data_IF_681392758127
#
_entry.id   IF_681392758127
#
_cell.length_a   1.000
_cell.length_b   1.000
_cell.length_c   1.000
_cell.angle_alpha   90.00
_cell.angle_beta   90.00
_cell.angle_gamma   90.00
#
_symmetry.space_group_name_H-M   'P 1'
#
loop_
_entity.id
_entity.type
_entity.pdbx_description
1 polymer ?
#
# COMPACT_ATOMS: atom_id res chain seq x y z
N UNK A 1 -14.96 13.23 6.17
CA UNK A 1 -14.31 12.30 5.49
C UNK A 1 -13.23 12.36 4.63
N UNK A 2 -12.58 11.38 4.33
CA UNK A 2 -11.24 11.94 4.47
C UNK A 2 -10.75 12.01 2.30
N UNK A 3 -12.24 12.85 1.86
CA UNK A 3 -12.31 12.85 0.63
C UNK A 3 -11.03 13.07 -0.22
N UNK A 4 -9.75 14.06 0.32
CA UNK A 4 -8.74 14.51 0.09
C UNK A 4 -7.65 13.78 -0.07
N UNK A 5 -8.10 12.82 0.62
CA UNK A 5 -6.84 11.33 0.76
C UNK A 5 -7.22 10.71 -0.35
N UNK A 6 -5.58 10.69 -1.47
CA UNK A 6 -5.66 10.16 -2.74
C UNK A 6 -5.47 8.62 -2.48
N UNK A 7 -5.14 7.84 -1.91
CA UNK A 7 -5.09 6.89 -1.72
C UNK A 7 -7.01 6.21 -0.61
N UNK A 8 -7.14 6.93 0.17
CA UNK A 8 -9.01 6.58 0.53
C UNK A 8 -9.68 6.34 -1.03
N UNK A 9 -9.16 7.88 -1.70
CA UNK A 9 -10.66 7.74 -2.90
C UNK A 9 -9.80 6.37 -3.74
N UNK A 10 -8.61 5.91 -3.87
CA UNK A 10 -8.65 4.91 -4.83
C UNK A 10 -9.27 3.35 -4.04
N UNK A 11 -8.96 3.52 -2.98
CA UNK A 11 -9.44 2.57 -1.98
C UNK A 11 -11.10 2.17 -2.10
N UNK A 12 -11.68 3.56 -2.39
CA UNK A 12 -13.20 3.35 -2.47
C UNK A 12 -13.98 3.09 -4.04
N UNK A 13 -13.02 3.47 -4.91
CA UNK A 13 -13.17 3.30 -6.00
C UNK A 13 -13.38 4.48 -7.03
N UNK A 14 -13.13 5.48 -6.80
CA UNK A 14 -13.24 7.00 -7.16
C UNK A 14 -12.10 7.14 -7.85
N UNK A 15 -11.61 6.80 -7.84
CA UNK A 15 -9.90 6.90 -8.64
C UNK A 15 -9.65 5.90 -9.22
N UNK A 16 -9.56 5.50 -10.68
CA UNK A 16 -9.33 4.62 -11.44
C UNK A 16 -7.58 3.64 -10.84
N UNK A 17 -7.22 2.36 -10.93
CA UNK A 17 -6.18 1.63 -10.52
C UNK A 17 -5.92 0.63 -10.69
N UNK A 18 -4.56 -0.37 -10.97
CA UNK A 18 -4.63 -1.05 -12.00
C UNK A 18 -4.40 -2.25 -10.46
N UNK A 19 -5.01 -2.67 -9.79
CA UNK A 19 -5.15 -3.58 -8.94
C UNK A 19 -4.33 -4.88 -9.43
N UNK A 20 -3.34 -5.01 -7.97
CA UNK A 20 -2.54 -6.09 -7.79
C UNK A 20 -3.26 -6.93 -6.90
N UNK A 21 -3.83 -6.52 -5.71
CA UNK A 21 -4.21 -7.84 -4.59
C UNK A 21 -5.52 -6.82 -3.92
N UNK A 22 -6.15 -7.05 -3.02
CA UNK A 22 -6.70 -6.64 -2.05
C UNK A 22 -7.34 -7.63 -0.69
N UNK A 23 -7.39 -7.26 0.17
CA UNK A 23 -8.24 -8.31 1.43
C UNK A 23 -8.75 -7.06 2.19
N UNK A 24 -9.39 -7.09 3.67
CA UNK A 24 -10.07 -6.42 4.47
C UNK A 24 -8.98 -5.33 5.16
N UNK A 25 -7.86 -5.38 5.21
CA UNK A 25 -6.71 -4.83 5.91
C UNK A 25 -6.40 -3.72 4.68
N UNK A 26 -6.10 -4.23 3.53
CA UNK A 26 -5.06 -3.27 2.59
C UNK A 26 -5.19 -3.56 0.98
N UNK A 27 -4.51 -2.67 0.46
CA UNK A 27 -5.01 -2.66 -1.18
C UNK A 27 -3.97 -2.61 -1.53
N UNK A 28 -3.55 -3.25 -2.77
CA UNK A 28 -2.37 -3.29 -3.56
C UNK A 28 -2.44 -3.02 -5.06
N UNK A 29 -1.28 -2.06 -5.82
CA UNK A 29 -1.83 -1.77 -7.41
C UNK A 29 -0.41 -1.09 -7.71
N UNK A 30 -0.60 -1.29 -8.77
CA UNK A 30 0.82 -0.53 -9.91
C UNK A 30 0.78 0.78 -9.61
N UNK A 31 1.92 1.35 -9.41
CA UNK A 31 2.37 2.79 -9.66
C UNK A 31 1.98 2.83 -11.09
N UNK A 32 1.30 4.17 -11.32
CA UNK A 32 1.13 4.61 -12.50
C UNK A 32 2.56 5.42 -13.40
N UNK A 33 3.42 6.07 -12.46
CA UNK A 33 4.47 6.13 -12.90
C UNK A 33 5.41 6.07 -12.41
N UNK A 34 6.22 4.21 -12.51
CA UNK A 34 6.54 3.36 -12.07
C UNK A 34 8.29 3.68 -12.08
N UNK A 35 9.12 3.45 -10.83
CA UNK A 35 10.09 4.18 -10.92
C UNK A 35 11.34 2.84 -10.65
N UNK A 36 11.00 1.27 -11.24
CA UNK A 36 11.53 0.48 -11.53
C UNK A 36 10.43 -0.59 -12.25
N UNK A 37 11.17 -1.35 -13.00
CA UNK A 37 10.63 -2.31 -13.82
C UNK A 37 8.82 -2.86 -13.04
N UNK A 38 9.08 -3.06 -12.05
CA UNK A 38 8.00 -4.06 -11.02
C UNK A 38 8.33 -3.13 -9.68
N UNK A 39 6.98 -2.07 -10.04
CA UNK A 39 6.88 -1.19 -8.83
C UNK A 39 5.26 -1.12 -8.57
N UNK A 40 4.76 -1.13 -7.11
CA UNK A 40 3.13 -1.35 -6.65
C UNK A 40 3.43 -0.78 -5.41
N UNK A 41 2.66 -0.51 -5.02
CA UNK A 41 2.38 0.23 -3.44
C UNK A 41 1.16 -0.71 -2.99
N UNK A 42 1.61 -0.96 -1.72
CA UNK A 42 0.35 -1.62 -1.05
C UNK A 42 -0.11 -0.57 0.38
N UNK A 43 -1.27 0.09 0.72
CA UNK A 43 -1.97 0.74 1.42
C UNK A 43 -2.67 -0.09 2.25
N UNK A 44 -2.72 0.34 3.62
CA UNK A 44 -3.78 0.28 4.46
C UNK A 44 -4.95 0.67 4.69
N UNK A 45 -6.15 -0.17 4.54
CA UNK A 45 -7.38 0.45 4.57
C UNK A 45 -7.27 1.32 5.78
N UNK A 46 -7.25 1.42 6.60
CA UNK A 46 -7.28 2.07 7.76
C UNK A 46 -6.44 3.73 7.19
N UNK A 47 -6.58 4.53 7.48
CA UNK A 47 -6.28 5.78 7.20
C UNK A 47 -5.32 6.29 8.22
N UNK A 48 -3.62 5.94 7.73
CA UNK A 48 -2.76 6.13 8.51
C UNK A 48 -1.74 7.01 8.12
N UNK A 49 -1.99 8.33 8.35
CA UNK A 49 -0.96 9.60 7.55
C UNK A 49 0.80 9.09 7.38
N UNK A 50 1.30 8.61 8.50
CA UNK A 50 2.65 8.33 8.03
C UNK A 50 3.40 7.46 9.46
N UNK A 51 4.74 7.19 8.89
CA UNK A 51 4.81 6.19 10.24
C UNK A 51 4.92 6.88 11.64
N UNK A 52 4.72 8.15 11.43
CA UNK A 52 4.76 8.43 13.21
C UNK A 52 3.63 8.52 13.85
N UNK A 53 2.47 8.37 12.81
CA UNK A 53 1.13 7.51 13.31
C UNK A 53 0.99 6.38 13.41
N UNK A 54 1.85 5.27 13.35
CA UNK A 54 2.03 4.19 13.73
C UNK A 54 2.25 3.73 15.40
N UNK A 55 1.56 2.99 15.88
CA UNK A 55 1.00 2.78 16.95
C UNK A 55 0.26 1.50 17.78
N UNK A 56 0.15 1.18 18.90
CA UNK A 56 -0.03 -0.28 19.18
C UNK A 56 -1.83 -0.27 18.40
N UNK A 57 -2.71 0.74 18.27
CA UNK A 57 -3.72 0.58 17.69
C UNK A 57 -3.90 0.07 15.98
N UNK A 58 -2.34 0.41 15.75
CA UNK A 58 -2.85 0.13 14.08
C UNK A 58 -1.20 -0.67 13.61
N UNK A 59 -0.76 -1.03 14.77
CA UNK A 59 0.58 -2.21 13.93
C UNK A 59 0.39 -2.97 13.35
N UNK A 60 -0.73 -3.54 13.72
CA UNK A 60 -1.36 -5.18 13.04
C UNK A 60 -1.73 -4.99 11.80
N UNK A 61 -2.08 -3.78 11.46
CA UNK A 61 -2.32 -3.80 9.79
C UNK A 61 -1.28 -3.46 9.36
N UNK A 62 -0.47 -2.71 10.06
CA UNK A 62 0.83 -1.89 8.88
C UNK A 62 1.70 -3.28 8.94
N UNK A 63 1.91 -4.26 9.91
CA UNK A 63 2.68 -5.91 9.87
C UNK A 63 2.35 -6.65 8.66
N UNK A 64 0.43 -6.27 8.86
CA UNK A 64 -0.29 -7.19 7.51
C UNK A 64 0.29 -6.92 6.02
N UNK A 65 0.77 -5.60 5.96
CA UNK A 65 0.87 -5.00 5.00
C UNK A 65 2.30 -5.95 4.57
N UNK A 66 3.29 -5.58 5.34
CA UNK A 66 4.77 -6.01 5.20
C UNK A 66 4.37 -7.87 4.73
N UNK A 67 3.61 -8.46 5.48
CA UNK A 67 3.61 -9.94 5.05
C UNK A 67 2.64 -9.95 3.48
N UNK A 68 1.81 -8.70 2.98
CA UNK A 68 1.42 -9.28 1.79
C UNK A 68 2.49 -8.75 0.74
N UNK A 69 2.98 -7.33 1.22
CA UNK A 69 4.41 -7.36 0.44
C UNK A 69 5.11 -8.76 0.13
N UNK A 70 5.76 -9.30 1.28
CA UNK A 70 6.63 -10.48 0.80
C UNK A 70 6.24 -11.51 -0.52
N UNK A 71 4.54 -11.52 0.04
CA UNK A 71 3.97 -12.86 -0.81
C UNK A 71 3.64 -12.29 -2.13
N UNK A 72 3.31 -11.16 -2.35
CA UNK A 72 3.18 -10.38 -3.56
C UNK A 72 4.69 -10.50 -4.44
N UNK A 73 5.79 -10.20 -3.93
CA UNK A 73 7.30 -10.33 -4.35
C UNK A 73 7.07 -11.30 -4.82
N UNK A 74 6.92 -12.66 -3.88
CA UNK A 74 7.24 -14.17 -4.42
C UNK A 74 5.97 -14.55 -5.70
N UNK A 75 4.95 -14.02 -5.91
CA UNK A 75 4.03 -14.28 -7.22
C UNK A 75 4.49 -13.93 -8.24
N UNK A 76 4.92 -12.10 -8.00
CA UNK A 76 5.45 -11.50 -8.92
C UNK A 76 6.90 -11.74 -9.85
N UNK A 77 7.61 -13.04 -8.75
CA UNK A 77 8.98 -12.85 -9.15
C UNK A 77 10.01 -12.06 -9.02
N UNK A 78 9.85 -11.40 -7.56
CA UNK A 78 10.63 -10.12 -7.33
C UNK A 78 11.71 -10.81 -6.37
N UNK A 79 12.86 -11.13 -6.69
CA UNK A 79 14.06 -11.76 -5.82
C UNK A 79 14.85 -11.02 -4.99
N UNK A 80 14.89 -9.56 -5.50
CA UNK A 80 15.35 -8.71 -4.80
C UNK A 80 14.78 -7.24 -5.19
N UNK A 81 14.18 -6.52 -3.66
CA UNK A 81 13.72 -5.22 -3.98
C UNK A 81 14.05 -4.33 -2.70
N UNK A 82 13.40 -3.31 -2.95
CA UNK A 82 13.36 -2.27 -1.68
C UNK A 82 12.29 -1.47 -1.52
N UNK A 83 12.10 -1.82 -0.21
CA UNK A 83 10.76 -0.98 0.61
C UNK A 83 11.06 0.40 0.98
N UNK A 84 9.95 0.95 0.53
CA UNK A 84 9.87 2.76 0.95
C UNK A 84 8.65 3.00 1.87
N UNK A 85 9.18 3.15 2.46
CA UNK A 85 7.84 4.18 3.48
C UNK A 85 7.59 6.09 3.40
N UNK A 86 6.83 6.51 2.32
CA UNK A 86 7.03 8.20 2.39
C UNK A 86 5.82 8.54 3.54
N UNK A 87 6.62 9.44 4.32
CA UNK A 87 6.70 10.08 4.97
C UNK A 87 5.86 11.84 4.84
N UNK A 88 4.83 12.31 4.66
CA UNK A 88 4.30 13.96 4.48
C UNK A 88 4.85 14.00 2.91
N UNK A 89 4.99 15.23 2.31
CA UNK A 89 5.10 15.58 0.82
C UNK A 89 6.57 15.04 0.25
#
# INVERSE_FOLDING_TARGET
MKNDCLFCAIIDGEIPSNKVYEDELCYAFYDIEPQAPTHFLVVPKAHICCANDIDESNEAVVAHCFTVIGKLCKELGCESYRIVNNCGD
#
